data_IF_349587081196
#
_entry.id   IF_349587081196
#
_cell.length_a   1.000
_cell.length_b   1.000
_cell.length_c   1.000
_cell.angle_alpha   90.00
_cell.angle_beta   90.00
_cell.angle_gamma   90.00
#
_symmetry.space_group_name_H-M   'P 1'
#
loop_
_entity.id
_entity.type
_entity.pdbx_description
1 polymer ?
#
# COMPACT_ATOMS: atom_id res chain seq x y z
N UNK A 1 43.63 30.84 -30.73
CA UNK A 1 42.61 30.67 -29.93
C UNK A 1 42.92 29.58 -28.90
N UNK A 2 42.55 29.48 -27.40
CA UNK A 2 42.48 28.36 -26.63
C UNK A 2 41.39 28.86 -25.94
N UNK A 3 40.28 27.30 -26.29
CA UNK A 3 39.32 27.48 -25.58
C UNK A 3 38.54 27.91 -24.21
N UNK A 4 37.90 28.22 -23.51
CA UNK A 4 37.82 28.94 -22.64
C UNK A 4 36.23 27.90 -21.76
N UNK A 5 36.72 26.93 -21.32
CA UNK A 5 36.07 26.45 -19.93
C UNK A 5 34.99 27.34 -19.24
N UNK A 6 34.11 26.89 -19.88
CA UNK A 6 32.70 27.37 -18.64
C UNK A 6 32.18 26.72 -17.44
N UNK A 7 32.54 27.61 -16.44
CA UNK A 7 32.25 27.16 -15.48
C UNK A 7 30.88 26.73 -15.02
N UNK A 8 30.87 25.82 -13.96
CA UNK A 8 29.93 25.12 -14.04
C UNK A 8 28.72 25.34 -12.67
N UNK A 9 27.65 25.95 -13.05
CA UNK A 9 26.70 26.79 -12.38
C UNK A 9 26.31 26.15 -10.62
N UNK A 10 26.39 26.82 -9.25
CA UNK A 10 26.30 26.16 -8.28
C UNK A 10 24.71 25.26 -8.26
N UNK A 11 23.64 25.86 -8.90
CA UNK A 11 22.76 24.95 -9.04
C UNK A 11 22.51 23.37 -9.65
N UNK A 12 23.81 23.40 -10.31
CA UNK A 12 24.61 21.95 -11.16
C UNK A 12 25.01 21.64 -9.90
N UNK A 13 25.92 21.93 -8.95
CA UNK A 13 26.85 21.47 -7.79
C UNK A 13 26.13 20.58 -6.80
N UNK A 14 24.87 21.39 -6.63
CA UNK A 14 23.60 21.17 -5.50
C UNK A 14 23.38 19.97 -6.01
N UNK A 15 22.84 19.77 -7.36
CA UNK A 15 21.84 18.51 -8.17
C UNK A 15 22.35 17.16 -7.82
N UNK A 16 24.25 17.52 -7.91
CA UNK A 16 25.21 15.89 -7.59
C UNK A 16 25.46 15.87 -6.39
N UNK A 17 25.34 16.84 -5.81
CA UNK A 17 25.43 16.68 -4.17
C UNK A 17 24.16 15.71 -3.63
N UNK A 18 23.12 16.01 -4.07
CA UNK A 18 21.63 15.23 -3.88
C UNK A 18 20.96 14.09 -4.53
N UNK A 19 22.22 13.51 -4.87
CA UNK A 19 22.88 12.27 -5.88
C UNK A 19 23.29 11.46 -4.85
N UNK A 20 22.22 10.19 -3.82
CA UNK A 20 23.27 9.30 -2.90
C UNK A 20 24.06 8.97 -3.98
N UNK A 21 25.60 8.93 -3.43
CA UNK A 21 26.75 8.65 -4.21
C UNK A 21 26.17 7.29 -5.04
N UNK A 22 26.16 6.11 -6.32
CA UNK A 22 26.27 5.25 -6.53
C UNK A 22 26.63 4.17 -6.00
N UNK A 23 25.64 3.48 -4.89
CA UNK A 23 26.38 2.51 -4.24
C UNK A 23 27.04 1.24 -5.31
N UNK A 24 28.12 1.18 -5.14
CA UNK A 24 28.59 -0.22 -5.36
C UNK A 24 27.71 -0.88 -5.54
N UNK A 25 26.91 -1.56 -6.87
CA UNK A 25 26.14 -2.59 -7.08
C UNK A 25 26.75 -3.77 -6.52
N UNK A 26 25.91 -4.57 -5.15
CA UNK A 26 26.89 -6.14 -4.99
C UNK A 26 27.31 -6.83 -5.86
N UNK A 27 28.58 -7.61 -6.07
CA UNK A 27 28.39 -8.26 -7.55
C UNK A 27 27.35 -9.82 -7.03
N UNK A 28 26.78 -10.17 -8.48
CA UNK A 28 25.77 -11.25 -8.44
C UNK A 28 26.10 -12.15 -7.53
N UNK A 29 26.92 -12.42 -7.12
CA UNK A 29 27.67 -13.96 -5.90
C UNK A 29 27.14 -13.75 -4.48
N UNK A 30 26.98 -12.45 -4.46
CA UNK A 30 26.26 -12.05 -2.76
C UNK A 30 24.85 -12.24 -2.66
N UNK A 31 24.11 -12.48 -3.85
CA UNK A 31 22.14 -12.78 -4.10
C UNK A 31 22.07 -14.06 -3.70
N UNK A 32 22.65 -14.74 -2.80
CA UNK A 32 22.39 -16.22 -2.35
C UNK A 32 21.45 -15.98 -1.22
N UNK A 33 21.65 -14.97 -0.31
CA UNK A 33 20.96 -14.44 0.80
C UNK A 33 19.49 -13.83 0.53
N UNK A 34 18.91 -13.84 -0.58
CA UNK A 34 17.23 -13.51 -0.92
C UNK A 34 16.71 -14.48 0.13
N UNK A 35 15.66 -14.33 1.15
CA UNK A 35 15.11 -14.84 1.96
C UNK A 35 14.41 -16.57 1.21
N UNK A 36 15.00 -17.59 1.14
CA UNK A 36 14.59 -18.74 0.33
C UNK A 36 13.17 -18.62 0.79
N UNK A 37 13.15 -19.30 2.35
CA UNK A 37 11.74 -19.55 2.84
C UNK A 37 10.61 -18.21 3.14
N UNK A 38 9.55 -18.87 3.51
CA UNK A 38 8.08 -17.72 3.74
C UNK A 38 8.50 -17.01 5.13
N UNK A 39 9.33 -18.10 6.17
CA UNK A 39 9.43 -17.71 7.33
C UNK A 39 10.64 -16.74 7.36
N UNK A 40 11.50 -16.52 6.82
CA UNK A 40 12.52 -15.18 6.13
C UNK A 40 12.11 -14.26 6.00
N UNK A 41 11.28 -14.00 4.83
CA UNK A 41 10.15 -12.90 4.34
C UNK A 41 9.18 -12.61 5.71
N UNK A 42 8.64 -12.85 6.44
CA UNK A 42 7.85 -12.98 7.09
C UNK A 42 8.79 -11.92 8.53
N UNK A 43 9.41 -12.37 8.59
CA UNK A 43 10.77 -11.81 9.70
C UNK A 43 11.65 -10.52 9.46
N UNK A 44 11.65 -10.87 7.93
CA UNK A 44 11.83 -9.36 6.98
C UNK A 44 11.05 -8.13 7.49
N UNK A 45 9.52 -8.50 6.78
CA UNK A 45 8.25 -7.43 6.52
C UNK A 45 8.04 -6.97 8.25
N UNK A 46 8.08 -8.05 9.77
CA UNK A 46 7.65 -7.74 10.64
C UNK A 46 9.13 -6.87 11.11
N UNK A 47 9.97 -7.08 10.61
CA UNK A 47 11.53 -6.45 11.48
C UNK A 47 11.36 -4.70 11.06
N UNK A 48 11.13 -5.05 9.71
CA UNK A 48 11.28 -3.41 8.85
C UNK A 48 9.93 -2.52 9.55
N UNK A 49 8.83 -3.68 9.70
CA UNK A 49 7.42 -2.93 10.33
C UNK A 49 7.72 -2.56 11.48
N UNK A 50 8.32 -2.94 12.47
CA UNK A 50 8.56 -2.35 13.79
C UNK A 50 9.90 -1.37 14.09
N UNK A 51 10.29 -1.69 13.13
CA UNK A 51 11.83 -0.16 13.14
C UNK A 51 10.76 1.00 12.61
N UNK A 52 9.92 1.02 11.70
CA UNK A 52 8.96 2.24 10.94
C UNK A 52 8.18 2.49 12.13
N UNK A 53 7.69 1.73 12.75
CA UNK A 53 6.83 2.18 14.01
C UNK A 53 7.73 3.27 15.09
N UNK A 54 8.85 2.34 15.53
CA UNK A 54 9.60 2.72 16.59
C UNK A 54 10.05 4.34 16.19
N UNK A 55 10.66 4.37 14.72
CA UNK A 55 10.95 5.42 14.78
C UNK A 55 10.03 7.13 14.57
N UNK A 56 8.93 6.43 14.03
CA UNK A 56 7.76 7.37 13.49
C UNK A 56 7.13 8.13 15.03
N UNK A 57 7.28 6.91 16.08
CA UNK A 57 7.16 7.19 17.45
C UNK A 57 7.61 8.86 18.27
N UNK A 58 9.47 7.97 17.37
CA UNK A 58 9.88 9.36 18.55
C UNK A 58 10.31 10.48 18.03
N UNK A 59 9.58 10.65 16.80
CA UNK A 59 9.56 12.16 16.22
C UNK A 59 8.54 13.08 17.08
N UNK A 60 9.66 14.26 17.36
CA UNK A 60 8.76 15.47 17.88
C UNK A 60 7.73 15.70 16.94
N UNK A 61 6.64 15.82 17.60
CA UNK A 61 4.99 16.45 16.56
C UNK A 61 6.10 18.11 16.19
N UNK A 62 5.66 17.87 14.82
CA UNK A 62 6.30 19.45 14.29
C UNK A 62 5.22 20.36 14.96
N UNK A 63 5.45 21.45 15.40
CA UNK A 63 4.95 22.61 16.02
C UNK A 63 4.38 23.31 14.36
N UNK A 64 3.10 23.32 14.86
CA UNK A 64 2.47 24.36 13.76
C UNK A 64 2.60 25.62 14.06
N UNK A 65 2.63 26.48 12.80
CA UNK A 65 2.63 28.30 12.39
C UNK A 65 1.29 28.54 13.37
N UNK A 66 1.59 29.61 14.54
CA UNK A 66 0.39 30.37 15.49
C UNK A 66 -0.54 30.21 14.23
N UNK A 67 -0.67 30.57 13.30
CA UNK A 67 -1.80 30.84 12.34
C UNK A 67 -2.74 29.73 12.31
N UNK A 68 -1.68 28.53 12.38
CA UNK A 68 -2.16 26.85 11.95
C UNK A 68 -2.20 25.88 13.18
N UNK A 69 -2.40 27.18 13.76
CA UNK A 69 -2.82 26.52 15.18
C UNK A 69 -4.23 25.95 14.95
N UNK A 70 -4.88 24.57 15.46
CA UNK A 70 -6.03 24.16 16.08
C UNK A 70 -6.47 24.81 17.18
N UNK A 71 -7.57 25.88 17.32
CA UNK A 71 -8.01 26.95 18.57
C UNK A 71 -9.05 25.68 18.98
N UNK A 72 -8.51 24.98 19.68
CA UNK A 72 -8.81 23.57 20.85
C UNK A 72 -10.08 24.57 22.05
N UNK A 73 -10.41 25.43 21.58
CA UNK A 73 -11.41 26.09 22.82
C UNK A 73 -13.12 25.89 22.30
N UNK A 74 -13.76 25.53 23.55
CA UNK A 74 -15.54 25.14 22.89
C UNK A 74 -16.36 25.96 21.88
N UNK A 75 -15.77 27.10 21.92
CA UNK A 75 -16.64 27.93 20.59
C UNK A 75 -16.16 27.44 19.82
N UNK A 76 -14.88 27.23 19.09
CA UNK A 76 -14.67 26.82 17.56
C UNK A 76 -14.72 25.58 17.52
N UNK A 77 -15.33 24.82 18.70
CA UNK A 77 -15.85 23.23 18.18
C UNK A 77 -16.76 23.84 17.71
N UNK A 78 -18.09 24.80 18.40
CA UNK A 78 -19.71 25.16 17.82
C UNK A 78 -19.46 25.47 16.71
N UNK A 79 -18.28 26.52 16.10
CA UNK A 79 -18.35 26.75 14.27
C UNK A 79 -18.22 25.97 13.96
N UNK A 80 -17.18 24.72 14.26
CA UNK A 80 -16.44 23.97 13.39
C UNK A 80 -17.54 23.04 13.08
N UNK A 81 -18.89 22.90 13.23
CA UNK A 81 -20.17 22.09 13.45
C UNK A 81 -20.47 22.11 11.95
N UNK A 82 -20.58 21.65 11.21
CA UNK A 82 -21.43 22.12 9.54
C UNK A 82 -22.72 22.17 10.24
N UNK A 83 -23.39 22.90 10.16
CA UNK A 83 -25.10 22.75 10.20
C UNK A 83 -25.47 23.38 11.55
N UNK A 84 -24.54 23.82 12.73
CA UNK A 84 -25.13 24.68 13.98
C UNK A 84 -25.68 26.37 13.81
N UNK A 85 -25.67 26.78 12.74
CA UNK A 85 -26.66 27.66 12.71
C UNK A 85 -28.39 27.82 12.15
N UNK A 86 -28.39 28.18 13.61
CA UNK A 86 -29.71 28.23 14.80
C UNK A 86 -30.84 28.85 13.08
N UNK A 87 -31.84 28.78 13.12
CA UNK A 87 -32.95 28.94 12.14
C UNK A 87 -32.65 28.93 10.79
N UNK A 88 -33.49 27.35 9.86
CA UNK A 88 -33.90 27.33 8.87
C UNK A 88 -33.82 25.76 8.72
N UNK A 89 -35.38 25.58 8.61
CA UNK A 89 -35.19 24.34 8.20
C UNK A 89 -34.99 22.40 8.22
N UNK A 90 -34.91 21.96 9.04
CA UNK A 90 -34.26 20.80 9.00
C UNK A 90 -35.24 19.59 7.88
N UNK A 91 -34.49 19.81 6.77
CA UNK A 91 -35.17 18.89 5.61
C UNK A 91 -34.46 17.37 5.86
N UNK A 92 -35.64 16.64 6.35
CA UNK A 92 -35.22 15.34 6.52
C UNK A 92 -35.81 15.28 5.38
N UNK A 93 -35.08 14.69 4.15
CA UNK A 93 -35.30 13.98 3.03
C UNK A 93 -34.70 13.98 2.27
N UNK A 94 -33.67 14.36 1.92
CA UNK A 94 -32.41 13.60 0.81
C UNK A 94 -31.08 13.91 1.05
N UNK A 95 -30.73 12.52 1.28
CA UNK A 95 -29.50 12.19 1.20
C UNK A 95 -29.02 13.11 -0.33
N UNK A 96 -27.96 14.08 -0.23
CA UNK A 96 -27.38 14.84 -1.22
C UNK A 96 -26.45 13.92 -1.28
N UNK A 97 -26.37 13.37 -2.37
CA UNK A 97 -24.94 12.86 -2.72
C UNK A 97 -24.17 13.81 -3.12
N UNK A 98 -23.71 13.94 -2.14
CA UNK A 98 -22.48 15.29 -2.32
C UNK A 98 -21.57 15.00 -3.13
N UNK A 99 -21.70 14.85 -4.64
CA UNK A 99 -21.05 15.01 -5.63
C UNK A 99 -19.96 15.71 -5.35
N UNK A 100 -18.80 14.66 -5.42
CA UNK A 100 -17.17 15.75 -4.85
C UNK A 100 -17.16 16.84 -5.50
N UNK A 101 -17.05 18.36 -5.13
CA UNK A 101 -16.75 19.81 -5.81
C UNK A 101 -15.06 19.15 -7.03
N UNK A 102 -15.00 18.38 -6.67
CA UNK A 102 -13.58 17.73 -8.07
C UNK A 102 -13.82 16.72 -7.99
N UNK A 103 -14.08 16.20 -9.02
CA UNK A 103 -13.96 14.76 -10.20
C UNK A 103 -12.56 14.41 -9.68
N UNK A 104 -11.97 13.51 -9.16
CA UNK A 104 -10.69 13.15 -8.23
C UNK A 104 -10.34 12.25 -10.19
N UNK A 105 -9.81 12.46 -10.74
CA UNK A 105 -9.40 11.81 -12.06
C UNK A 105 -8.15 11.11 -11.69
N UNK A 106 -8.49 9.55 -11.22
CA UNK A 106 -7.46 8.73 -10.83
C UNK A 106 -5.80 8.59 -11.80
N UNK A 107 -5.97 9.54 -12.78
CA UNK A 107 -5.03 9.38 -13.96
C UNK A 107 -4.70 10.36 -14.27
N UNK A 108 -3.13 10.59 -13.90
CA UNK A 108 -2.72 11.73 -15.16
C UNK A 108 -3.20 11.84 -16.27
N UNK A 109 -3.49 13.01 -17.09
CA UNK A 109 -3.74 13.68 -18.46
C UNK A 109 -2.56 13.37 -19.14
N UNK A 110 -1.86 12.70 -19.02
CA UNK A 110 -0.78 12.32 -19.95
C UNK A 110 -1.12 11.81 -21.18
N UNK A 111 0.07 11.88 -22.63
CA UNK A 111 -0.32 11.27 -23.61
C UNK A 111 -0.30 9.63 -23.82
N UNK A 112 -0.72 9.12 -23.98
CA UNK A 112 -1.15 7.54 -23.78
C UNK A 112 -1.62 7.09 -22.71
N UNK A 113 -1.61 7.56 -21.06
CA UNK A 113 -2.31 7.22 -20.11
C UNK A 113 -3.61 6.58 -20.17
N UNK A 114 -4.35 7.22 -21.27
CA UNK A 114 -5.92 6.45 -21.72
C UNK A 114 -5.86 5.02 -22.38
N UNK A 115 -4.54 4.72 -23.27
CA UNK A 115 -3.94 3.38 -23.45
C UNK A 115 -3.73 2.15 -22.84
N UNK A 116 -2.55 2.98 -21.93
CA UNK A 116 -2.53 2.25 -20.71
C UNK A 116 -3.62 1.63 -19.41
N UNK A 117 -4.23 2.58 -19.68
CA UNK A 117 -5.48 2.17 -18.60
C UNK A 117 -6.69 0.97 -19.30
N UNK A 118 -6.46 1.55 -20.71
CA UNK A 118 -7.66 0.15 -21.44
C UNK A 118 -7.07 -0.98 -21.20
N UNK A 119 -5.39 -0.85 -21.71
CA UNK A 119 -5.07 -2.53 -21.40
C UNK A 119 -4.59 -2.71 -19.96
N UNK A 120 -4.71 -2.39 -18.89
CA UNK A 120 -4.91 -2.76 -17.18
C UNK A 120 -6.25 -3.27 -17.10
N UNK A 121 -6.92 -2.32 -17.67
CA UNK A 121 -9.02 -2.85 -17.71
C UNK A 121 -9.32 -4.18 -18.61
N UNK A 122 -8.39 -4.33 -19.63
CA UNK A 122 -8.73 -5.33 -20.30
C UNK A 122 -8.19 -6.80 -19.66
N UNK A 123 -6.96 -6.13 -19.16
CA UNK A 123 -6.07 -7.54 -18.38
C UNK A 123 -6.93 -7.93 -16.98
N UNK A 124 -7.52 -7.32 -16.27
CA UNK A 124 -8.21 -7.00 -15.37
C UNK A 124 -9.42 -8.25 -15.53
N UNK A 125 -10.38 -7.42 -16.63
CA UNK A 125 -11.54 -8.06 -17.14
C UNK A 125 -11.29 -9.67 -17.60
N UNK A 126 -10.37 -10.11 -18.08
CA UNK A 126 -9.75 -11.02 -18.45
C UNK A 126 -9.30 -12.42 -16.72
N UNK A 127 -8.68 -11.25 -16.18
CA UNK A 127 -8.31 -12.38 -15.08
C UNK A 127 -9.98 -12.66 -14.35
N UNK A 128 -10.80 -11.49 -14.02
CA UNK A 128 -11.96 -11.64 -13.40
C UNK A 128 -13.08 -12.64 -13.79
N UNK A 129 -13.09 -12.18 -15.31
CA UNK A 129 -13.85 -13.47 -15.87
C UNK A 129 -13.11 -15.14 -15.50
N UNK A 130 -11.74 -14.81 -15.51
CA UNK A 130 -11.14 -16.59 -15.32
C UNK A 130 -11.66 -16.87 -13.94
N UNK A 131 -11.27 -15.91 -13.08
CA UNK A 131 -11.81 -15.84 -11.39
C UNK A 131 -13.16 -16.59 -11.01
N UNK A 132 -14.09 -15.76 -11.77
CA UNK A 132 -15.26 -15.79 -11.99
C UNK A 132 -16.04 -17.55 -12.67
N UNK A 133 -15.56 -17.94 -13.35
CA UNK A 133 -15.37 -19.04 -14.11
C UNK A 133 -14.96 -20.28 -13.10
N UNK A 134 -13.81 -19.80 -12.58
CA UNK A 134 -13.61 -20.46 -11.30
C UNK A 134 -14.51 -20.90 -10.02
N UNK A 135 -15.11 -19.65 -9.85
CA UNK A 135 -16.42 -19.50 -8.91
C UNK A 135 -17.52 -20.00 -9.24
N UNK A 136 -18.37 -19.79 -10.02
CA UNK A 136 -19.14 -20.66 -11.15
C UNK A 136 -19.31 -21.68 -11.37
N UNK A 137 -18.11 -22.59 -11.82
CA UNK A 137 -17.53 -24.06 -11.77
C UNK A 137 -17.46 -24.55 -10.45
N UNK A 138 -17.37 -24.04 -9.18
CA UNK A 138 -17.18 -24.41 -7.97
C UNK A 138 -18.26 -24.12 -7.33
N UNK A 139 -19.46 -23.41 -8.00
CA UNK A 139 -20.86 -23.53 -7.20
C UNK A 139 -21.68 -24.62 -7.98
N UNK A 140 -21.00 -24.85 -9.18
CA UNK A 140 -22.01 -25.44 -10.27
C UNK A 140 -21.41 -27.19 -9.88
N UNK A 141 -21.85 -27.90 -8.69
CA UNK A 141 -21.92 -29.35 -8.79
C UNK A 141 -20.25 -30.12 -8.33
N UNK A 142 -20.30 -30.40 -6.94
CA UNK A 142 -19.42 -31.98 -7.30
C UNK A 142 -17.60 -31.26 -6.61
N UNK A 143 -17.78 -30.69 -7.38
CA UNK A 143 -15.89 -30.18 -7.41
C UNK A 143 -15.73 -29.42 -6.33
N UNK A 144 -16.56 -28.44 -6.11
CA UNK A 144 -16.36 -27.49 -4.62
C UNK A 144 -16.19 -28.26 -3.55
N UNK A 145 -16.73 -29.40 -3.23
CA UNK A 145 -16.09 -30.18 -1.42
C UNK A 145 -15.21 -31.02 -2.26
N UNK A 146 -14.69 -31.59 -3.23
CA UNK A 146 -13.82 -31.66 -3.19
C UNK A 146 -11.93 -31.00 -3.40
N UNK A 147 -12.61 -29.20 -4.19
CA UNK A 147 -11.62 -28.89 -4.12
C UNK A 147 -11.18 -28.14 -2.63
N UNK A 148 -12.40 -28.28 -1.50
CA UNK A 148 -12.11 -27.73 -0.08
C UNK A 148 -11.91 -29.24 0.58
N UNK A 149 -11.83 -30.47 -0.09
CA UNK A 149 -10.46 -31.35 0.85
C UNK A 149 -9.69 -30.80 0.51
N UNK A 150 -9.46 -30.70 -0.75
CA UNK A 150 -8.06 -30.54 -1.30
C UNK A 150 -7.02 -29.29 -0.58
N UNK A 151 -8.05 -28.51 -0.32
CA UNK A 151 -7.51 -27.13 0.62
C UNK A 151 -7.84 -27.50 1.58
N UNK A 152 -8.24 -28.34 2.60
CA UNK A 152 -8.33 -28.55 3.89
C UNK A 152 -6.60 -29.92 4.12
N UNK A 153 -6.77 -30.35 3.02
CA UNK A 153 -5.21 -31.33 2.85
C UNK A 153 -4.21 -30.92 2.57
N UNK A 154 -4.33 -30.07 1.58
CA UNK A 154 -3.08 -28.82 1.56
C UNK A 154 -2.33 -28.22 3.07
N UNK A 155 -3.68 -28.00 3.39
CA UNK A 155 -3.90 -26.86 4.84
C UNK A 155 -3.20 -28.00 6.25
N UNK A 156 -3.69 -29.34 6.20
CA UNK A 156 -3.35 -30.45 7.06
C UNK A 156 -1.43 -30.88 6.43
N UNK A 157 -1.40 -31.10 5.60
CA UNK A 157 0.07 -31.06 4.85
C UNK A 157 0.96 -29.90 5.60
N UNK A 158 -0.09 -28.34 5.05
CA UNK A 158 1.13 -27.50 5.43
C UNK A 158 1.29 -27.55 7.07
N UNK A 159 0.44 -27.66 7.86
CA UNK A 159 0.65 -27.67 9.25
C UNK A 159 1.73 -28.87 9.51
N UNK A 160 1.17 -29.64 9.09
CA UNK A 160 2.24 -30.91 9.75
C UNK A 160 3.46 -31.01 8.82
N UNK A 161 3.99 -29.92 8.04
CA UNK A 161 5.63 -30.21 7.53
C UNK A 161 5.66 -28.32 8.55
N UNK A 162 4.96 -27.69 9.11
CA UNK A 162 5.69 -26.44 9.79
C UNK A 162 5.46 -26.68 11.27
N UNK A 163 4.80 -27.21 11.99
CA UNK A 163 4.60 -27.94 13.32
C UNK A 163 5.83 -28.71 13.85
N UNK A 164 6.90 -27.90 14.93
CA UNK A 164 7.35 -28.71 15.73
C UNK A 164 7.10 -29.72 16.21
N UNK A 165 6.95 -31.43 15.89
CA UNK A 165 6.32 -32.50 16.82
C UNK A 165 7.49 -32.61 17.79
N UNK A 166 7.19 -32.57 18.92
CA UNK A 166 7.44 -32.57 20.08
C UNK A 166 7.91 -34.29 20.30
N UNK A 167 9.32 -35.14 21.04
CA UNK A 167 9.46 -36.28 20.51
C UNK A 167 8.59 -36.99 21.74
N UNK A 168 7.91 -36.19 22.45
CA UNK A 168 7.31 -36.71 23.59
C UNK A 168 5.62 -36.92 22.94
N UNK A 169 5.36 -36.90 21.54
CA UNK A 169 4.09 -36.84 21.00
C UNK A 169 3.98 -38.14 19.85
N UNK A 170 5.63 -38.73 19.51
CA UNK A 170 5.84 -39.69 18.24
C UNK A 170 5.91 -40.77 18.43
N UNK A 171 5.34 -41.37 20.12
CA UNK A 171 5.18 -42.41 20.28
C UNK A 171 4.14 -43.13 20.90
N UNK A 172 3.02 -42.88 19.97
CA UNK A 172 1.84 -43.89 20.66
C UNK A 172 1.76 -45.03 19.09
#
# INVERSE_FOLDING_TARGET
MAPIKKRTTARAKSARAARPATAVLPKPDDMTSFPSTKRDKQRIKHSSFVSKIEKSSAKTQKRRRPNNKLIANLESLADALPGADTDGDIDLGQARIVQPKQKMESMKRTKGAKKRKEKLEKLEKARFNANLAQLTASTSGTQGADAVKDRWAALKSHVQTNMEVRPEFAQQ
#
